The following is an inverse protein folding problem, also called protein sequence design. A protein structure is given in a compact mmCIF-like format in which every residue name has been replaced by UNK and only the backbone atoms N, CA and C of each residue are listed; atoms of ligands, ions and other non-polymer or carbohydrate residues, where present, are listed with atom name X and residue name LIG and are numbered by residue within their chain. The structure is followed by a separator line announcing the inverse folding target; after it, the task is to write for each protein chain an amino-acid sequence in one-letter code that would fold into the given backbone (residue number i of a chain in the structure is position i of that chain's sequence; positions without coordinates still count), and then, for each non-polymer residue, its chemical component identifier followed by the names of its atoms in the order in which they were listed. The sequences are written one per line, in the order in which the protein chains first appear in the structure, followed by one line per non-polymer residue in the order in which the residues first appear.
data_IF_630288233350
#
_entry.id   IF_630288233350
#
_cell.length_a   1.000
_cell.length_b   1.000
_cell.length_c   1.000
_cell.angle_alpha   90.00
_cell.angle_beta   90.00
_cell.angle_gamma   90.00
#
_symmetry.space_group_name_H-M   'P 1'
#
loop_
_entity.id
_entity.type
_entity.pdbx_description
1 polymer ?
#
# COMPACT_ATOMS: atom_id res chain seq x y z
N UNK A 1 -13.42 7.14 21.73
CA UNK A 1 -12.29 6.62 21.94
C UNK A 1 -11.88 8.39 21.81
N UNK A 2 -11.09 8.54 23.24
CA UNK A 2 -10.52 10.15 23.36
C UNK A 2 -8.90 10.00 22.38
N UNK A 3 -8.77 10.50 21.50
CA UNK A 3 -7.40 11.21 21.05
C UNK A 3 -6.77 11.76 22.09
N UNK A 4 -5.97 10.84 22.54
CA UNK A 4 -4.30 11.51 22.98
C UNK A 4 -3.84 12.53 22.94
N UNK A 5 -4.26 13.60 23.65
CA UNK A 5 -3.62 15.03 23.66
C UNK A 5 -2.36 14.60 24.01
N UNK A 6 -0.77 15.16 22.85
CA UNK A 6 0.48 15.22 22.92
C UNK A 6 0.14 16.35 23.61
N UNK A 7 0.26 16.62 24.52
CA UNK A 7 0.82 17.99 25.46
C UNK A 7 1.98 17.59 25.74
N UNK A 8 2.96 17.73 24.69
CA UNK A 8 4.60 17.25 25.59
C UNK A 8 5.17 18.13 24.98
N UNK A 9 5.06 19.47 24.94
CA UNK A 9 6.27 20.60 25.07
C UNK A 9 6.07 21.78 25.36
N UNK A 10 5.95 21.77 26.91
CA UNK A 10 6.26 22.52 27.99
C UNK A 10 7.30 23.58 27.66
N UNK A 11 6.95 24.78 26.77
CA UNK A 11 8.10 25.90 26.35
C UNK A 11 8.52 26.34 27.57
N UNK A 12 9.69 25.50 28.37
CA UNK A 12 10.70 26.30 29.23
C UNK A 12 11.54 25.97 28.35
N UNK A 13 12.80 27.15 28.45
CA UNK A 13 13.95 26.88 28.20
C UNK A 13 14.80 25.59 28.19
N UNK A 14 15.12 25.17 26.67
CA UNK A 14 16.29 23.79 27.29
C UNK A 14 17.12 24.20 28.07
N UNK A 15 17.39 23.60 28.77
CA UNK A 15 17.93 23.29 30.14
C UNK A 15 19.38 22.70 29.94
N UNK A 16 18.94 21.93 28.42
CA UNK A 16 20.20 21.12 27.55
C UNK A 16 20.98 21.86 26.78
N UNK A 17 20.70 23.31 27.08
CA UNK A 17 21.18 23.60 25.15
C UNK A 17 20.89 23.43 24.34
N UNK A 18 20.54 22.25 23.98
CA UNK A 18 19.98 21.67 22.79
C UNK A 18 19.18 22.06 21.89
N UNK A 19 19.36 23.05 20.98
CA UNK A 19 17.61 23.12 20.52
C UNK A 19 17.36 22.51 18.90
N UNK A 20 16.74 21.62 19.16
CA UNK A 20 16.29 20.71 17.93
C UNK A 20 16.24 21.58 16.78
N UNK A 21 15.37 22.29 16.61
CA UNK A 21 15.39 23.77 15.64
C UNK A 21 16.51 24.05 14.96
N UNK A 22 17.61 24.36 15.76
CA UNK A 22 18.80 24.86 15.44
C UNK A 22 19.55 23.51 14.49
N UNK A 23 19.87 22.51 15.39
CA UNK A 23 20.24 21.41 14.88
C UNK A 23 19.71 21.10 13.33
N UNK A 24 18.23 20.73 13.31
CA UNK A 24 17.77 20.67 12.03
C UNK A 24 18.08 21.85 10.86
N UNK A 25 18.47 22.99 10.83
CA UNK A 25 18.63 24.18 10.64
C UNK A 25 20.25 24.15 9.90
N UNK A 26 20.99 23.41 10.85
CA UNK A 26 22.36 23.14 10.62
C UNK A 26 22.75 21.64 9.71
N UNK A 27 21.78 21.10 9.79
CA UNK A 27 21.93 19.41 9.45
C UNK A 27 21.65 19.37 8.08
N UNK A 28 20.90 20.44 7.29
CA UNK A 28 20.86 20.64 5.99
C UNK A 28 21.89 21.07 5.00
N UNK A 29 21.80 20.03 3.50
CA UNK A 29 22.90 20.52 2.77
C UNK A 29 23.35 21.67 2.45
N UNK A 30 24.16 22.10 1.98
CA UNK A 30 24.92 23.42 2.36
C UNK A 30 24.39 24.05 0.34
N UNK A 31 23.82 25.69 0.28
CA UNK A 31 24.32 25.57 -1.17
C UNK A 31 24.70 25.09 -2.18
N UNK A 32 26.24 25.38 -2.05
CA UNK A 32 27.14 24.35 -3.03
C UNK A 32 28.45 23.85 -1.98
N UNK A 33 28.34 22.89 -2.10
CA UNK A 33 29.09 21.78 -1.33
C UNK A 33 30.17 21.20 -2.35
N UNK A 34 31.41 21.29 -2.12
CA UNK A 34 33.19 21.14 -3.41
C UNK A 34 32.91 19.18 -4.02
N UNK A 35 32.18 19.04 -2.39
CA UNK A 35 32.45 17.48 -2.57
C UNK A 35 31.35 16.87 -3.01
N UNK A 36 30.46 17.24 -3.16
CA UNK A 36 29.10 16.79 -3.83
C UNK A 36 29.57 15.38 -5.23
N UNK A 37 30.20 15.96 -6.13
CA UNK A 37 30.55 15.26 -7.41
C UNK A 37 31.29 13.55 -6.55
N UNK A 38 32.20 14.05 -5.51
CA UNK A 38 32.83 13.31 -5.17
C UNK A 38 32.36 12.42 -3.86
N UNK A 39 31.33 12.83 -3.69
CA UNK A 39 29.99 11.61 -2.74
C UNK A 39 29.15 10.73 -3.41
N UNK A 40 28.67 11.16 -5.04
CA UNK A 40 27.96 11.13 -5.60
C UNK A 40 28.02 9.53 -5.96
N UNK A 41 29.54 9.00 -6.13
CA UNK A 41 29.47 7.34 -6.78
C UNK A 41 29.22 6.45 -5.38
N UNK A 42 28.85 6.92 -4.31
CA UNK A 42 28.05 6.01 -2.91
C UNK A 42 26.72 6.01 -3.15
N UNK A 43 26.00 6.90 -3.57
CA UNK A 43 24.91 7.42 -2.88
C UNK A 43 23.82 7.41 -4.27
N UNK A 44 24.67 7.41 -5.44
CA UNK A 44 23.98 7.71 -6.76
C UNK A 44 24.04 6.13 -7.59
N UNK A 45 23.07 5.43 -8.68
CA UNK A 45 23.16 4.55 -8.90
C UNK A 45 22.46 3.27 -8.61
N UNK A 46 22.70 1.83 -9.02
CA UNK A 46 21.83 1.01 -8.48
C UNK A 46 21.23 0.79 -6.79
N UNK A 47 22.01 1.70 -5.43
CA UNK A 47 21.76 1.40 -4.50
C UNK A 47 20.45 3.02 -4.23
N UNK A 48 20.21 3.46 -5.07
CA UNK A 48 19.23 4.57 -4.67
C UNK A 48 18.07 4.30 -4.32
N UNK A 49 17.48 5.21 -3.69
CA UNK A 49 16.17 4.59 -2.97
C UNK A 49 14.81 4.69 -3.63
N UNK A 50 14.94 5.08 -4.67
CA UNK A 50 13.95 5.46 -6.01
C UNK A 50 14.47 3.67 -6.68
N UNK A 51 15.43 3.52 -6.91
CA UNK A 51 15.72 1.49 -7.22
C UNK A 51 15.04 0.55 -6.34
N UNK A 52 15.47 0.61 -4.87
CA UNK A 52 14.55 -0.11 -4.16
C UNK A 52 13.48 -0.19 -3.68
N UNK A 53 12.94 0.89 -4.42
CA UNK A 53 11.35 0.82 -4.16
C UNK A 53 10.67 0.08 -5.62
N UNK A 54 11.27 -0.05 -6.65
CA UNK A 54 11.28 -0.80 -8.02
C UNK A 54 11.27 -1.97 -8.06
N UNK A 55 11.93 -2.96 -7.20
CA UNK A 55 12.43 -3.50 -6.63
C UNK A 55 11.91 -4.60 -5.66
N UNK A 56 10.84 -3.65 -4.64
CA UNK A 56 10.42 -4.27 -3.39
C UNK A 56 9.23 -5.28 -3.95
N UNK A 57 8.76 -5.14 -5.16
CA UNK A 57 7.47 -6.12 -5.52
C UNK A 57 7.75 -6.68 -6.71
N UNK A 58 8.87 -7.85 -6.10
CA UNK A 58 9.06 -9.02 -7.51
C UNK A 58 7.91 -9.51 -7.95
N UNK A 59 7.88 -9.83 -9.30
CA UNK A 59 6.79 -10.23 -9.90
C UNK A 59 5.69 -9.38 -10.03
N UNK A 60 5.18 -7.96 -9.33
CA UNK A 60 3.90 -7.42 -9.17
C UNK A 60 4.06 -6.85 -10.83
N UNK A 61 4.84 -6.70 -11.50
CA UNK A 61 4.57 -6.69 -13.14
C UNK A 61 3.71 -7.85 -13.65
N UNK A 62 4.60 -8.31 -13.50
CA UNK A 62 3.89 -9.85 -14.36
C UNK A 62 3.21 -10.98 -13.69
N UNK A 63 2.38 -10.86 -12.52
CA UNK A 63 1.52 -11.23 -12.25
C UNK A 63 -0.31 -9.81 -12.33
N UNK A 64 0.07 -8.86 -12.22
CA UNK A 64 -0.79 -7.55 -13.01
C UNK A 64 -1.03 -8.23 -14.45
N UNK A 65 -0.18 -8.29 -15.40
CA UNK A 65 -0.06 -9.05 -16.84
C UNK A 65 -1.18 -10.38 -16.97
N UNK A 66 -0.76 -11.44 -15.98
CA UNK A 66 -1.23 -12.25 -15.90
C UNK A 66 -2.62 -12.40 -15.41
N UNK A 67 -2.99 -11.97 -14.81
CA UNK A 67 -4.55 -11.53 -14.25
C UNK A 67 -5.17 -10.80 -14.90
N UNK A 68 -5.14 -9.64 -15.86
CA UNK A 68 -5.38 -9.44 -16.73
C UNK A 68 -5.31 -9.69 -18.14
N UNK A 69 -4.70 -10.85 -18.44
CA UNK A 69 -5.36 -11.80 -19.41
C UNK A 69 -5.99 -13.16 -18.61
N UNK A 70 -6.22 -13.42 -17.58
CA UNK A 70 -7.12 -13.92 -17.26
C UNK A 70 -8.66 -13.59 -16.87
N UNK A 71 -8.68 -12.35 -16.74
CA UNK A 71 -9.81 -11.48 -16.77
C UNK A 71 -10.44 -11.22 -17.92
N UNK A 72 -9.47 -10.97 -19.38
CA UNK A 72 -10.04 -10.84 -20.71
C UNK A 72 -10.53 -12.36 -21.00
N UNK A 73 -9.45 -13.56 -20.88
CA UNK A 73 -10.66 -14.59 -21.32
C UNK A 73 -11.70 -15.48 -20.49
N UNK A 74 -12.25 -14.70 -19.09
CA UNK A 74 -13.26 -14.80 -18.62
C UNK A 74 -14.17 -13.95 -19.04
N UNK A 75 -14.01 -12.30 -19.49
CA UNK A 75 -14.87 -11.88 -20.16
C UNK A 75 -15.86 -11.98 -21.40
N UNK A 76 -14.49 -12.51 -22.30
CA UNK A 76 -14.82 -12.87 -23.88
C UNK A 76 -14.80 -14.42 -24.00
N UNK A 77 -14.23 -14.99 -23.57
CA UNK A 77 -14.86 -16.77 -23.70
C UNK A 77 -15.29 -17.26 -22.95
N UNK A 78 -15.66 -16.85 -21.23
CA UNK A 78 -16.58 -17.81 -20.70
C UNK A 78 -18.16 -17.11 -20.45
N UNK A 79 -18.03 -15.65 -20.29
CA UNK A 79 -19.25 -15.57 -20.76
C UNK A 79 -20.19 -15.49 -22.15
N UNK A 80 -19.14 -15.69 -22.90
CA UNK A 80 -20.11 -16.76 -24.46
C UNK A 80 -20.39 -17.63 -24.31
N UNK A 81 -20.09 -18.64 -23.55
CA UNK A 81 -20.66 -19.78 -23.28
C UNK A 81 -22.07 -19.73 -22.33
N UNK A 82 -22.13 -18.79 -21.26
CA UNK A 82 -23.10 -19.12 -20.58
C UNK A 82 -24.39 -18.13 -20.69
N UNK A 83 -24.30 -17.49 -21.88
CA UNK A 83 -26.09 -17.28 -22.51
C UNK A 83 -27.08 -18.28 -22.66
N UNK A 84 -27.64 -18.96 -21.65
CA UNK A 84 -28.08 -20.35 -22.34
C UNK A 84 -29.28 -20.50 -20.92
N UNK A 85 -30.39 -19.37 -20.68
CA UNK A 85 -31.40 -20.12 -19.96
C UNK A 85 -31.29 -20.19 -18.37
N UNK A 86 -32.52 -20.03 -18.01
CA UNK A 86 -33.18 -19.82 -16.32
C UNK A 86 -32.52 -18.85 -15.46
N UNK A 87 -33.53 -18.28 -15.02
CA UNK A 87 -34.77 -18.08 -14.35
C UNK A 87 -34.50 -16.71 -13.48
N UNK A 88 -35.68 -16.28 -13.21
CA UNK A 88 -36.46 -15.29 -12.50
C UNK A 88 -36.97 -16.04 -11.35
N UNK A 89 -36.65 -15.37 -10.03
CA UNK A 89 -37.95 -15.33 -9.14
C UNK A 89 -37.91 -16.83 -8.06
N UNK A 90 -38.47 -16.38 -6.99
CA UNK A 90 -38.59 -17.18 -5.59
C UNK A 90 -37.58 -18.02 -4.71
N UNK A 91 -37.39 -17.49 -3.31
CA UNK A 91 -38.65 -17.16 -2.62
C UNK A 91 -38.65 -18.02 -0.94
N UNK A 92 -38.45 -17.53 -0.11
CA UNK A 92 -38.58 -18.59 1.26
C UNK A 92 -39.11 -19.71 1.42
N UNK A 93 -38.36 -20.54 1.67
CA UNK A 93 -39.58 -21.70 2.56
C UNK A 93 -38.26 -22.27 3.50
N UNK A 94 -38.33 -21.76 4.40
CA UNK A 94 -38.04 -22.45 5.86
C UNK A 94 -39.29 -23.19 6.54
N UNK A 95 -39.34 -24.84 6.74
CA UNK A 95 -40.21 -25.43 7.17
C UNK A 95 -39.75 -26.89 7.69
N UNK A 96 -39.34 -27.46 8.13
CA UNK A 96 -40.41 -28.25 9.45
C UNK A 96 -41.00 -29.41 8.71
N UNK A 97 -40.30 -30.15 9.42
CA UNK A 97 -40.32 -31.73 8.92
C UNK A 97 -40.57 -32.45 10.37
N UNK A 98 -41.85 -32.87 10.84
CA UNK A 98 -41.66 -33.48 11.99
C UNK A 98 -43.05 -34.49 11.11
N UNK A 99 -43.42 -35.69 11.80
CA UNK A 99 -44.22 -37.06 11.29
C UNK A 99 -43.44 -38.02 11.10
N UNK A 100 -43.90 -39.56 11.49
CA UNK A 100 -44.96 -39.91 12.20
C UNK A 100 -45.60 -41.63 12.04
N UNK A 101 -45.43 -42.38 12.79
CA UNK A 101 -45.95 -43.65 12.43
C UNK A 101 -44.65 -44.49 11.65
N UNK A 102 -44.25 -45.65 12.16
CA UNK A 102 -45.15 -46.89 12.35
C UNK A 102 -44.30 -47.67 13.56
#
# INVERSE_FOLDING_TARGET
MLPTRILLSQAGKNITGFEMRKLLAATGRPRYDPWERNEAWRYTGRFSRWNRFRRALPGFGTASVAFAVYLAYEHFFLEEEHHGEHGEGHGEHGEGHGEGKH
#
